data_IF_971254068779
#
_entry.id   IF_971254068779
#
_cell.length_a   1.000
_cell.length_b   1.000
_cell.length_c   1.000
_cell.angle_alpha   90.00
_cell.angle_beta   90.00
_cell.angle_gamma   90.00
#
_symmetry.space_group_name_H-M   'P 1'
#
loop_
_entity.id
_entity.type
_entity.pdbx_description
1 polymer ?
#
# COMPACT_ATOMS: atom_id res chain seq x y z
N UNK A 1 20.10 21.84 -13.82
CA UNK A 1 20.11 22.68 -14.68
C UNK A 1 19.88 23.95 -14.49
N UNK A 2 19.18 24.51 -14.49
CA UNK A 2 18.68 26.02 -13.31
C UNK A 2 19.43 26.57 -12.87
N UNK A 3 19.68 25.27 -11.48
CA UNK A 3 20.98 25.77 -10.42
C UNK A 3 21.86 25.69 -10.35
N UNK A 4 22.77 25.24 -11.55
CA UNK A 4 24.01 25.15 -12.40
C UNK A 4 24.00 26.70 -12.68
N UNK A 5 23.54 27.17 -13.40
CA UNK A 5 23.26 28.26 -13.93
C UNK A 5 22.96 30.01 -13.21
N UNK A 6 22.17 29.45 -11.97
CA UNK A 6 22.28 30.62 -11.02
C UNK A 6 23.97 30.37 -10.36
N UNK A 7 24.13 29.16 -9.85
CA UNK A 7 25.82 29.42 -9.33
C UNK A 7 26.67 29.91 -9.86
N UNK A 8 26.71 29.95 -11.26
CA UNK A 8 27.32 30.33 -12.52
C UNK A 8 27.35 32.01 -12.91
N UNK A 9 26.47 32.72 -12.28
CA UNK A 9 25.87 33.64 -12.46
C UNK A 9 26.16 34.42 -11.31
N UNK A 10 26.02 34.26 -10.08
CA UNK A 10 26.23 34.19 -8.59
C UNK A 10 27.84 34.79 -8.49
N UNK A 11 28.11 33.37 -9.17
CA UNK A 11 30.26 33.26 -9.24
C UNK A 11 30.10 34.80 -10.39
N UNK A 12 30.01 35.09 -11.34
CA UNK A 12 30.26 35.60 -12.20
C UNK A 12 30.13 37.45 -11.76
N UNK A 13 28.74 37.30 -11.14
CA UNK A 13 28.41 38.75 -10.28
C UNK A 13 29.36 39.22 -9.04
N UNK A 14 30.00 38.11 -8.59
CA UNK A 14 31.05 38.08 -7.18
C UNK A 14 32.63 38.71 -8.11
N UNK A 15 32.45 37.86 -8.49
CA UNK A 15 33.97 38.45 -9.70
C UNK A 15 33.98 39.62 -10.06
N UNK A 16 33.23 40.05 -10.95
CA UNK A 16 32.06 41.48 -11.42
C UNK A 16 33.07 42.75 -10.00
N UNK A 17 31.87 42.07 -9.47
CA UNK A 17 31.85 43.29 -8.21
C UNK A 17 33.47 43.40 -7.48
N UNK A 18 34.37 41.98 -7.68
CA UNK A 18 35.68 42.45 -6.77
C UNK A 18 35.79 43.07 -7.57
N UNK A 19 36.33 43.08 -8.81
CA UNK A 19 37.21 43.51 -9.76
C UNK A 19 36.99 44.82 -9.86
N UNK A 20 35.58 45.27 -10.23
CA UNK A 20 35.44 46.63 -9.83
C UNK A 20 36.25 47.62 -8.80
N UNK A 21 35.93 46.88 -7.68
CA UNK A 21 36.65 46.99 -6.09
C UNK A 21 38.27 47.43 -6.11
N UNK A 22 39.56 46.73 -6.81
CA UNK A 22 40.14 46.75 -6.97
C UNK A 22 40.74 48.36 -7.33
N UNK A 23 40.35 49.28 -7.59
CA UNK A 23 40.72 50.20 -8.19
C UNK A 23 40.45 51.73 -7.33
N UNK A 24 39.79 51.61 -5.65
CA UNK A 24 39.35 52.17 -4.98
C UNK A 24 39.06 51.68 -3.65
N UNK A 25 39.78 52.23 -2.86
CA UNK A 25 39.81 52.03 -1.44
C UNK A 25 38.61 51.88 -0.30
N UNK A 26 37.63 51.05 -0.90
CA UNK A 26 36.06 51.28 -0.46
C UNK A 26 36.43 50.20 1.06
N UNK A 27 35.91 51.52 1.97
CA UNK A 27 35.36 50.80 3.35
C UNK A 27 34.06 51.21 3.43
N UNK A 28 33.33 49.78 4.41
CA UNK A 28 32.14 49.29 4.36
C UNK A 28 31.81 50.05 5.36
N UNK A 29 31.38 50.84 5.73
CA UNK A 29 31.36 51.48 7.60
C UNK A 29 29.85 51.25 7.84
N UNK A 30 29.33 49.88 8.24
CA UNK A 30 28.28 49.45 8.84
C UNK A 30 28.07 50.31 10.87
N UNK A 31 27.32 51.20 10.88
CA UNK A 31 27.39 51.81 12.01
C UNK A 31 25.60 51.27 12.77
N UNK A 32 25.66 50.40 13.98
CA UNK A 32 24.58 50.34 14.27
C UNK A 32 24.37 50.77 15.67
N UNK A 33 23.58 51.65 16.03
CA UNK A 33 23.49 52.45 17.75
C UNK A 33 25.05 52.86 18.09
N UNK A 34 25.87 51.90 18.73
CA UNK A 34 27.04 52.24 19.55
C UNK A 34 28.18 51.13 18.75
N UNK A 35 28.11 50.66 18.04
CA UNK A 35 28.89 49.37 16.90
C UNK A 35 29.49 49.92 16.29
N UNK A 36 30.91 50.58 15.89
CA UNK A 36 31.29 50.84 14.42
C UNK A 36 31.90 49.75 14.25
N UNK A 37 31.67 48.90 13.07
CA UNK A 37 32.55 47.83 12.85
C UNK A 37 33.17 48.50 11.22
N UNK A 38 34.50 49.04 11.56
CA UNK A 38 35.18 48.91 9.79
C UNK A 38 35.76 48.29 9.70
N UNK A 39 34.89 47.55 8.83
CA UNK A 39 35.53 45.94 7.81
C UNK A 39 35.38 46.64 6.17
N UNK A 40 36.82 46.40 5.45
CA UNK A 40 36.82 46.13 4.62
C UNK A 40 36.01 45.67 3.55
N UNK A 41 35.68 46.39 2.36
CA UNK A 41 34.94 46.01 1.83
C UNK A 41 35.14 44.69 1.18
N UNK A 42 35.88 43.87 0.98
CA UNK A 42 36.42 42.62 0.70
C UNK A 42 36.15 41.64 1.72
N UNK A 43 36.27 42.27 2.89
CA UNK A 43 36.30 41.05 4.60
C UNK A 43 34.15 40.73 4.82
N UNK A 44 33.69 42.07 4.13
CA UNK A 44 32.32 42.39 4.17
C UNK A 44 31.69 41.20 2.92
N UNK A 45 32.52 41.42 2.01
CA UNK A 45 31.81 40.72 0.73
C UNK A 45 32.28 39.18 0.82
N UNK A 46 33.37 38.69 1.66
CA UNK A 46 33.59 37.62 1.61
C UNK A 46 32.48 36.75 3.29
N UNK A 47 32.01 37.45 3.83
CA UNK A 47 31.19 37.30 5.13
C UNK A 47 29.53 37.41 4.59
N UNK A 48 29.74 38.24 3.85
CA UNK A 48 28.40 37.83 2.72
C UNK A 48 28.09 36.46 1.65
N UNK A 49 29.14 36.20 1.15
CA UNK A 49 29.26 34.82 0.73
C UNK A 49 29.37 33.82 1.42
N UNK A 50 29.69 33.92 2.53
CA UNK A 50 29.95 32.85 3.36
C UNK A 50 28.71 32.97 4.13
N UNK A 51 27.56 33.72 4.43
CA UNK A 51 26.70 33.61 5.12
C UNK A 51 25.35 32.93 4.22
N UNK A 52 25.48 33.22 2.83
CA UNK A 52 24.72 32.61 1.97
C UNK A 52 25.16 31.02 1.70
N UNK A 53 26.21 30.97 1.23
CA UNK A 53 26.48 29.12 1.21
C UNK A 53 26.19 28.65 2.42
N UNK A 54 26.59 29.04 3.76
CA UNK A 54 25.75 28.42 5.22
C UNK A 54 24.10 28.42 4.60
N UNK A 55 23.48 29.56 4.33
CA UNK A 55 21.47 29.26 3.93
C UNK A 55 21.26 28.44 3.03
N UNK A 56 22.24 28.27 1.86
CA UNK A 56 21.92 26.99 0.74
C UNK A 56 22.36 26.03 1.62
N UNK A 57 23.35 25.62 2.65
CA UNK A 57 23.71 24.34 3.05
C UNK A 57 22.20 23.84 4.02
N UNK A 58 22.27 24.68 4.71
CA UNK A 58 20.81 24.85 5.55
C UNK A 58 19.04 24.41 5.09
N UNK A 59 19.29 24.94 3.75
CA UNK A 59 17.65 24.96 2.95
C UNK A 59 18.48 23.70 2.33
N UNK A 60 18.97 23.19 1.57
CA UNK A 60 19.42 21.83 1.05
C UNK A 60 19.23 20.56 1.88
N UNK A 61 19.55 20.93 3.13
CA UNK A 61 19.11 19.97 4.16
C UNK A 61 17.87 19.97 4.57
N UNK A 62 17.23 20.57 4.75
CA UNK A 62 15.61 21.04 5.12
C UNK A 62 14.72 20.26 4.01
N UNK A 63 15.62 20.71 2.93
CA UNK A 63 14.70 20.26 1.49
C UNK A 63 15.39 18.66 1.23
N UNK A 64 16.29 18.13 2.19
CA UNK A 64 16.65 16.80 1.64
C UNK A 64 16.22 16.07 2.59
N UNK A 65 15.83 16.19 3.77
CA UNK A 65 15.28 15.69 5.37
C UNK A 65 14.00 16.02 4.85
N UNK A 66 13.25 16.32 4.30
CA UNK A 66 11.72 16.34 4.35
C UNK A 66 11.19 15.56 3.23
N UNK A 67 12.27 15.71 2.00
CA UNK A 67 11.98 14.15 1.36
C UNK A 67 12.32 12.85 1.31
N UNK A 68 12.71 12.66 2.69
CA UNK A 68 13.00 11.12 3.09
C UNK A 68 12.15 10.57 3.99
N UNK A 69 10.27 11.36 3.70
CA UNK A 69 9.32 10.17 4.38
C UNK A 69 8.80 9.30 3.48
N UNK A 70 9.32 9.94 1.99
CA UNK A 70 8.31 8.86 1.24
C UNK A 70 9.11 7.46 1.01
N UNK A 71 9.91 7.50 0.47
CA UNK A 71 10.43 5.91 0.87
C UNK A 71 10.33 4.82 1.67
N UNK A 72 9.90 4.94 2.80
CA UNK A 72 10.21 4.47 3.78
C UNK A 72 8.35 4.00 4.37
N UNK A 73 7.78 5.06 4.12
CA UNK A 73 6.25 4.47 4.13
C UNK A 73 5.91 3.36 2.68
N UNK A 74 6.71 3.75 1.24
CA UNK A 74 6.61 2.79 0.96
C UNK A 74 7.48 1.19 1.19
N UNK A 75 8.29 1.26 1.53
CA UNK A 75 9.30 -0.01 2.02
C UNK A 75 8.73 -0.67 3.30
N UNK A 76 7.92 0.18 3.97
CA UNK A 76 6.96 -0.22 5.58
C UNK A 76 5.52 -1.68 4.49
N UNK A 77 5.18 -0.57 3.48
CA UNK A 77 4.24 -0.97 2.30
C UNK A 77 4.64 -2.44 1.87
N UNK A 78 5.84 -2.49 1.52
CA UNK A 78 6.17 -3.65 0.59
C UNK A 78 6.45 -4.60 1.30
N UNK A 79 7.06 -4.59 2.49
CA UNK A 79 7.48 -5.48 3.28
C UNK A 79 6.23 -6.42 4.39
N UNK A 80 5.26 -5.64 3.97
CA UNK A 80 4.02 -6.06 4.95
C UNK A 80 3.51 -6.88 3.69
N UNK A 81 3.06 -6.46 2.68
CA UNK A 81 2.48 -6.96 1.44
C UNK A 81 2.88 -8.52 0.83
N UNK A 82 4.06 -8.52 1.27
CA UNK A 82 5.36 -9.63 0.38
C UNK A 82 5.09 -10.66 1.80
N UNK A 83 4.62 -10.43 2.97
CA UNK A 83 4.26 -11.78 4.16
C UNK A 83 3.04 -12.05 3.77
N UNK A 84 2.23 -11.62 3.45
CA UNK A 84 0.79 -11.58 3.02
C UNK A 84 0.23 -12.41 1.83
N UNK A 85 1.36 -12.09 0.96
CA UNK A 85 1.37 -13.04 -0.37
C UNK A 85 2.20 -14.01 -0.25
N UNK A 86 3.47 -13.91 0.58
CA UNK A 86 3.78 -15.50 1.27
C UNK A 86 2.41 -16.59 1.80
N UNK A 87 2.34 -16.10 2.64
CA UNK A 87 1.43 -16.94 3.78
C UNK A 87 0.36 -17.50 2.37
N UNK A 88 -0.66 -16.95 1.63
CA UNK A 88 -1.30 -17.11 0.68
C UNK A 88 -0.68 -18.04 0.06
N UNK A 89 0.32 -17.78 -0.61
CA UNK A 89 0.73 -19.09 -1.48
C UNK A 89 1.40 -20.68 -0.76
N UNK A 90 1.90 -20.37 0.28
CA UNK A 90 2.03 -21.38 1.26
C UNK A 90 0.59 -22.26 1.65
N UNK A 91 -0.42 -21.43 1.99
CA UNK A 91 -2.10 -22.09 2.57
C UNK A 91 -2.58 -22.42 0.89
N UNK A 92 -2.40 -22.45 -0.42
CA UNK A 92 -2.29 -22.53 -1.40
C UNK A 92 -1.81 -24.31 -1.81
N UNK A 93 -0.41 -24.12 -1.30
CA UNK A 93 0.30 -25.09 -1.71
C UNK A 93 -0.37 -26.26 -0.71
N UNK A 94 -0.39 -25.72 0.76
CA UNK A 94 -1.52 -26.83 1.92
C UNK A 94 -2.96 -27.23 1.02
N UNK A 95 -3.36 -26.55 0.72
CA UNK A 95 -4.95 -26.47 0.37
C UNK A 95 -5.02 -27.57 -0.86
N UNK A 96 -3.96 -27.68 -1.79
CA UNK A 96 -4.06 -28.64 -2.89
C UNK A 96 -2.98 -30.56 -2.70
N UNK A 97 -2.43 -30.26 -1.40
CA UNK A 97 -1.53 -31.22 -0.20
C UNK A 97 -3.04 -31.77 0.49
N UNK A 98 -3.93 -31.38 0.36
CA UNK A 98 -5.04 -31.40 1.76
C UNK A 98 -4.53 -31.88 2.78
N UNK A 99 -3.65 -30.62 3.02
CA UNK A 99 -3.49 -30.31 4.55
C UNK A 99 -4.14 -29.22 4.58
N UNK A 100 -5.65 -30.00 5.45
CA UNK A 100 -6.88 -28.79 5.34
C UNK A 100 -6.08 -27.30 6.56
N UNK A 101 -5.93 -28.36 7.85
CA UNK A 101 -5.74 -27.35 9.17
C UNK A 101 -4.47 -26.45 8.68
N UNK A 102 -3.63 -26.72 7.83
CA UNK A 102 -2.12 -25.90 7.76
C UNK A 102 -2.88 -24.51 6.82
N UNK A 103 -3.66 -25.39 6.08
CA UNK A 103 -3.89 -24.36 4.76
C UNK A 103 -5.16 -23.33 5.88
N UNK A 104 -5.86 -23.52 6.07
CA UNK A 104 -6.56 -22.84 7.26
C UNK A 104 -5.85 -21.90 8.17
N UNK A 105 -5.17 -22.44 9.01
CA UNK A 105 -3.89 -21.68 9.39
C UNK A 105 -3.32 -20.88 8.75
N UNK A 106 -2.80 -20.63 7.97
CA UNK A 106 -1.80 -20.15 6.79
C UNK A 106 -2.64 -18.94 6.10
N UNK A 107 -4.16 -19.32 5.36
CA UNK A 107 -5.36 -18.43 5.04
C UNK A 107 -5.56 -17.18 6.56
N UNK A 108 -5.22 -18.07 7.43
CA UNK A 108 -6.05 -16.79 8.84
C UNK A 108 -4.70 -16.12 9.03
N UNK A 109 -4.03 -16.49 9.05
CA UNK A 109 -2.62 -15.78 9.25
C UNK A 109 -2.62 -14.57 7.93
N UNK A 110 -2.91 -14.57 7.04
CA UNK A 110 -3.05 -13.80 5.35
C UNK A 110 -4.15 -13.17 5.84
N UNK A 111 -5.02 -13.07 6.22
CA UNK A 111 -6.00 -12.23 6.18
C UNK A 111 -6.43 -11.03 7.24
N UNK A 112 -5.23 -10.80 8.52
CA UNK A 112 -4.70 -10.14 9.65
C UNK A 112 -3.79 -9.24 8.82
N UNK A 113 -3.42 -9.48 7.54
CA UNK A 113 -2.58 -8.49 6.69
C UNK A 113 -3.75 -7.69 5.93
N UNK A 114 -3.34 -5.96 5.63
CA UNK A 114 -4.74 -5.53 4.82
C UNK A 114 -4.29 -5.64 3.27
N UNK A 115 -3.24 -6.94 2.84
CA UNK A 115 -3.93 -6.56 1.86
C UNK A 115 -4.42 -7.81 1.05
N UNK A 116 -5.37 -7.75 0.57
CA UNK A 116 -6.21 -9.05 -0.27
C UNK A 116 -6.81 -9.47 0.56
N UNK A 117 -7.54 -9.40 1.31
CA UNK A 117 -7.99 -10.35 2.57
C UNK A 117 -9.62 -11.15 2.13
N UNK A 118 -9.93 -11.17 0.85
CA UNK A 118 -10.96 -11.62 0.40
C UNK A 118 -10.81 -12.87 -0.02
N UNK A 119 -9.35 -13.37 -0.75
CA UNK A 119 -9.26 -14.69 -1.26
C UNK A 119 -8.35 -15.45 0.03
N UNK A 120 -7.87 -14.88 1.11
CA UNK A 120 -7.80 -15.66 2.33
C UNK A 120 -8.67 -15.57 3.29
N UNK A 121 -9.72 -15.37 3.18
CA UNK A 121 -11.49 -15.50 3.77
C UNK A 121 -11.99 -16.68 2.84
N UNK A 122 -11.69 -16.59 1.80
CA UNK A 122 -12.23 -17.76 0.85
C UNK A 122 -11.78 -19.37 0.73
N UNK A 123 -10.07 -18.73 0.41
CA UNK A 123 -9.63 -20.29 1.14
C UNK A 123 -9.51 -20.94 2.67
N UNK A 124 -9.56 -20.39 3.52
CA UNK A 124 -10.34 -20.54 4.87
C UNK A 124 -11.30 -21.12 4.42
N UNK A 125 -12.59 -20.67 4.46
CA UNK A 125 -13.59 -21.33 4.07
C UNK A 125 -13.57 -22.47 3.69
N UNK A 126 -12.73 -22.87 2.66
CA UNK A 126 -12.50 -24.42 1.75
C UNK A 126 -11.89 -24.95 2.20
N UNK A 127 -10.38 -24.93 3.28
CA UNK A 127 -10.07 -25.62 4.31
C UNK A 127 -10.71 -26.18 5.28
N UNK A 128 -11.77 -24.78 6.01
CA UNK A 128 -12.56 -25.60 6.93
C UNK A 128 -14.23 -26.12 6.76
N UNK A 129 -14.29 -26.37 5.31
CA UNK A 129 -15.37 -27.44 4.64
C UNK A 129 -14.94 -29.06 4.53
N UNK A 130 -13.32 -28.54 4.02
CA UNK A 130 -12.61 -30.07 4.01
C UNK A 130 -12.39 -30.83 5.33
N UNK A 131 -12.29 -29.78 6.15
CA UNK A 131 -12.19 -30.39 7.56
C UNK A 131 -13.52 -30.93 8.45
N UNK A 132 -14.73 -30.98 7.75
CA UNK A 132 -16.00 -30.86 8.08
C UNK A 132 -16.34 -29.91 9.48
N UNK A 133 -15.78 -28.22 9.79
CA UNK A 133 -15.76 -27.23 10.26
C UNK A 133 -17.05 -26.35 9.91
N UNK A 134 -18.18 -27.09 9.60
CA UNK A 134 -19.05 -25.78 8.77
C UNK A 134 -19.68 -24.75 9.78
N UNK A 135 -19.07 -24.31 11.07
CA UNK A 135 -19.20 -23.10 11.50
C UNK A 135 -18.17 -22.41 11.34
N UNK A 136 -17.14 -22.81 10.74
CA UNK A 136 -16.16 -21.78 10.94
C UNK A 136 -15.86 -21.12 8.87
N UNK A 137 -16.77 -22.16 8.63
CA UNK A 137 -16.69 -21.88 6.80
C UNK A 137 -17.69 -20.96 6.84
N UNK A 138 -18.61 -20.81 7.78
CA UNK A 138 -19.78 -19.78 7.77
C UNK A 138 -19.29 -18.42 8.51
N UNK A 139 -18.48 -18.72 9.21
CA UNK A 139 -17.97 -17.61 9.79
C UNK A 139 -16.84 -16.61 8.94
N UNK A 140 -16.16 -17.45 7.98
CA UNK A 140 -15.45 -16.88 7.27
C UNK A 140 -15.99 -16.17 5.71
N UNK A 141 -17.29 -16.88 5.43
CA UNK A 141 -17.82 -16.51 4.46
C UNK A 141 -18.48 -14.85 4.81
N UNK A 142 -19.10 -15.37 6.43
CA UNK A 142 -19.38 -13.96 6.79
C UNK A 142 -18.66 -13.17 6.81
N UNK A 143 -17.22 -12.67 7.21
CA UNK A 143 -16.26 -12.26 7.14
C UNK A 143 -15.98 -11.24 6.11
N UNK A 144 -15.77 -12.73 4.90
CA UNK A 144 -15.66 -11.97 3.34
C UNK A 144 -17.43 -11.20 3.12
N UNK A 145 -18.38 -11.54 3.38
CA UNK A 145 -19.29 -10.55 2.99
C UNK A 145 -19.32 -9.07 3.81
N UNK A 146 -19.16 -9.20 4.62
CA UNK A 146 -19.33 -7.76 5.83
C UNK A 146 -17.75 -7.23 5.23
N UNK A 147 -16.73 -7.51 4.66
CA UNK A 147 -15.71 -6.89 4.65
C UNK A 147 -15.56 -6.84 3.00
N UNK A 148 -16.18 -7.49 2.07
CA UNK A 148 -16.58 -7.16 0.39
C UNK A 148 -17.28 -7.26 -0.14
N UNK A 149 -18.93 -6.27 0.23
CA UNK A 149 -19.35 -6.70 -0.55
C UNK A 149 -20.56 -6.00 -1.64
N UNK A 150 -18.92 -5.61 -2.10
CA UNK A 150 -18.94 -5.52 -3.92
C UNK A 150 -18.58 -7.53 -4.57
N UNK A 151 -18.16 -8.33 -3.83
CA UNK A 151 -18.14 -9.87 -3.58
C UNK A 151 -19.43 -10.85 -4.34
N UNK A 152 -20.24 -9.86 -3.64
CA UNK A 152 -21.88 -10.71 -3.60
C UNK A 152 -21.49 -12.07 -4.57
N UNK A 153 -22.11 -11.78 -5.80
CA UNK A 153 -21.67 -12.86 -6.51
C UNK A 153 -20.80 -14.19 -6.71
N UNK A 154 -19.30 -13.75 -6.48
CA UNK A 154 -18.12 -15.02 -6.26
C UNK A 154 -18.36 -15.69 -4.56
N UNK A 155 -18.89 -14.80 -3.94
CA UNK A 155 -18.71 -15.25 -2.31
C UNK A 155 -20.05 -16.38 -2.34
N UNK A 156 -21.59 -16.11 -2.78
CA UNK A 156 -22.24 -16.52 -2.78
C UNK A 156 -22.22 -18.27 -3.76
N UNK A 157 -21.78 -18.31 -4.92
CA UNK A 157 -21.12 -18.98 -5.95
C UNK A 157 -19.99 -19.90 -4.70
N UNK A 158 -19.22 -19.77 -3.88
CA UNK A 158 -18.69 -20.06 -3.37
C UNK A 158 -19.62 -20.62 -2.39
N UNK A 159 -20.19 -20.03 -1.33
CA UNK A 159 -20.77 -21.02 -0.33
C UNK A 159 -21.81 -21.89 -0.86
N UNK A 160 -22.91 -21.56 -2.16
CA UNK A 160 -23.17 -22.68 -2.83
C UNK A 160 -22.67 -23.83 -3.23
N UNK A 161 -21.83 -23.71 -3.59
CA UNK A 161 -20.18 -24.81 -3.80
C UNK A 161 -19.97 -25.48 -2.55
N UNK A 162 -19.59 -24.77 -1.96
CA UNK A 162 -19.46 -25.26 -0.63
C UNK A 162 -20.61 -26.15 0.47
N UNK A 163 -21.69 -25.45 0.50
CA UNK A 163 -22.73 -26.04 0.65
C UNK A 163 -23.29 -27.55 0.07
N UNK A 164 -23.40 -27.71 -0.73
CA UNK A 164 -22.80 -28.56 -2.01
C UNK A 164 -22.54 -29.81 -1.67
N UNK A 165 -21.15 -29.41 -1.56
CA UNK A 165 -20.08 -30.14 -1.05
C UNK A 165 -20.55 -30.81 0.06
N UNK A 166 -21.07 -30.57 1.34
CA UNK A 166 -21.41 -30.85 2.36
C UNK A 166 -22.61 -31.43 2.17
N UNK A 167 -23.33 -31.94 0.98
CA UNK A 167 -24.51 -32.05 1.25
C UNK A 167 -25.73 -31.64 1.75
N UNK A 168 -25.55 -30.17 1.70
CA UNK A 168 -26.67 -29.27 3.17
C UNK A 168 -27.68 -28.37 1.84
N UNK A 169 -28.56 -29.21 0.75
CA UNK A 169 -28.77 -29.04 -0.21
C UNK A 169 -30.16 -28.09 0.10
N UNK A 170 -31.13 -27.96 0.92
CA UNK A 170 -31.91 -26.63 1.40
C UNK A 170 -31.14 -26.00 1.55
N UNK A 171 -29.82 -25.23 2.01
CA UNK A 171 -29.26 -24.47 2.36
C UNK A 171 -28.74 -23.74 0.62
N UNK A 172 -28.09 -24.66 0.50
CA UNK A 172 -27.95 -24.83 -1.39
C UNK A 172 -28.65 -23.87 -2.15
N UNK A 173 -29.94 -24.08 -2.15
CA UNK A 173 -31.16 -23.88 -3.12
C UNK A 173 -31.49 -22.75 -2.54
N UNK A 174 -31.45 -22.40 -1.37
CA UNK A 174 -31.79 -21.28 -0.67
C UNK A 174 -30.70 -20.01 -1.51
N UNK A 175 -29.05 -20.37 -1.10
CA UNK A 175 -28.29 -19.43 -1.51
C UNK A 175 -28.46 -19.60 -3.33
N UNK A 176 -28.94 -20.05 -4.16
CA UNK A 176 -28.53 -19.94 -5.33
C UNK A 176 -30.06 -19.47 -5.50
N UNK A 177 -31.38 -18.92 -5.38
CA UNK A 177 -32.17 -18.47 -5.28
C UNK A 177 -32.01 -17.15 -5.38
N UNK A 178 -30.98 -16.89 -4.23
CA UNK A 178 -30.82 -15.58 -3.88
C UNK A 178 -29.83 -15.12 -5.24
N UNK A 179 -29.18 -15.80 -5.74
CA UNK A 179 -28.10 -15.51 -6.73
C UNK A 179 -28.90 -15.36 -8.18
N UNK A 180 -29.95 -16.37 -8.69
CA UNK A 180 -30.47 -16.10 -9.46
C UNK A 180 -31.43 -15.27 -9.68
N UNK A 181 -31.74 -14.61 -8.51
CA UNK A 181 -32.61 -13.23 -8.72
C UNK A 181 -31.11 -11.92 -9.33
N UNK A 182 -30.29 -12.06 -8.62
CA UNK A 182 -29.19 -11.01 -8.63
C UNK A 182 -28.35 -11.09 -10.18
N UNK A 183 -28.41 -12.33 -10.79
CA UNK A 183 -27.71 -12.65 -11.73
C UNK A 183 -28.16 -13.92 -12.11
N UNK A 184 -29.39 -13.64 -12.86
CA UNK A 184 -29.84 -15.23 -13.91
C UNK A 184 -29.05 -15.82 -15.07
N UNK A 185 -28.39 -15.05 -15.45
CA UNK A 185 -27.60 -15.06 -16.72
C UNK A 185 -26.48 -16.16 -16.81
N UNK A 186 -26.03 -15.83 -15.45
CA UNK A 186 -24.72 -16.50 -15.29
C UNK A 186 -24.48 -17.66 -15.36
N UNK A 187 -23.49 -18.06 -16.12
CA UNK A 187 -23.47 -19.66 -16.36
C UNK A 187 -23.24 -20.68 -15.44
N UNK A 188 -22.24 -20.24 -14.21
CA UNK A 188 -21.98 -21.69 -13.18
C UNK A 188 -23.38 -21.68 -12.24
N UNK A 189 -24.09 -20.15 -11.95
CA UNK A 189 -25.14 -20.44 -11.17
C UNK A 189 -26.41 -21.16 -11.98
N UNK A 190 -26.66 -21.19 -12.84
CA UNK A 190 -27.17 -21.97 -13.67
C UNK A 190 -26.80 -23.68 -13.81
N UNK A 191 -25.87 -24.21 -14.05
CA UNK A 191 -24.91 -25.39 -13.82
C UNK A 191 -25.19 -25.62 -12.33
N UNK A 192 -24.70 -24.88 -11.37
CA UNK A 192 -24.95 -25.23 -9.83
C UNK A 192 -26.60 -25.38 -9.43
N UNK A 193 -27.68 -25.16 -10.18
CA UNK A 193 -29.28 -25.34 -10.20
C UNK A 193 -29.69 -26.48 -10.75
N UNK A 194 -28.96 -26.89 -11.76
CA UNK A 194 -28.94 -28.39 -12.61
C UNK A 194 -28.68 -28.88 -11.64
N UNK A 195 -27.59 -29.35 -10.98
CA UNK A 195 -26.75 -30.27 -9.72
C UNK A 195 -27.71 -30.35 -8.82
N UNK A 196 -28.50 -29.01 -8.34
CA UNK A 196 -29.34 -29.58 -6.89
C UNK A 196 -30.44 -30.31 -7.46
N UNK A 197 -31.27 -29.96 -8.85
CA UNK A 197 -32.34 -30.42 -9.31
C UNK A 197 -32.00 -31.94 -9.15
N UNK A 198 -31.06 -32.44 -10.05
CA UNK A 198 -30.68 -33.74 -9.96
C UNK A 198 -30.42 -34.54 -9.33
N UNK A 199 -29.58 -34.20 -7.97
CA UNK A 199 -29.64 -34.98 -6.75
C UNK A 199 -30.72 -34.77 -5.59
N UNK A 200 -31.28 -33.95 -5.94
CA UNK A 200 -32.40 -33.84 -5.04
C UNK A 200 -34.01 -34.77 -5.20
N UNK A 201 -33.78 -34.67 -7.00
CA UNK A 201 -34.78 -35.95 -7.02
C UNK A 201 -34.20 -37.45 -6.78
N UNK A 202 -33.14 -37.97 -6.12
CA UNK A 202 -32.86 -39.44 -6.11
C UNK A 202 -32.82 -39.50 -4.78
N UNK A 203 -33.41 -38.48 -3.44
CA UNK A 203 -33.40 -38.71 -2.39
C UNK A 203 -34.89 -38.64 -1.74
#
# INVERSE_FOLDING_TARGET
MMKLIFFLIVICLTAWGGWELYQGSGYLLIAFRQWQIETGLLTAFILLLLAFVILYLLIRIIVRSSQWPKQLRQWKKSHRMRRAEKFNQLASCALIEEKWALAEEYFDKASQYPTEPLISYMGAAIAAQNQNHIQKRDHYIGLAHTTFPEAEIPLGILQAKLQIQGQQWQEARTTLSKLQSVAPQHPVIKHLASLILQNSADL
#
